data_IF_711234385048
#
_entry.id   IF_711234385048
#
_cell.length_a   1.000
_cell.length_b   1.000
_cell.length_c   1.000
_cell.angle_alpha   90.00
_cell.angle_beta   90.00
_cell.angle_gamma   90.00
#
_symmetry.space_group_name_H-M   'P 1'
#
loop_
_entity.id
_entity.type
_entity.pdbx_description
1 polymer ?
#
# COMPACT_ATOMS: atom_id res chain seq x y z
N UNK A 1 10.06 -14.72 -12.98
CA UNK A 1 11.06 -15.73 -11.64
C UNK A 1 11.10 -14.72 -10.21
N UNK A 2 12.58 -13.54 -10.38
CA UNK A 2 12.58 -13.09 -9.58
C UNK A 2 11.81 -12.12 -8.35
N UNK A 3 10.86 -11.54 -9.13
CA UNK A 3 9.81 -11.46 -8.21
C UNK A 3 8.74 -12.53 -7.77
N UNK A 4 8.46 -13.62 -8.22
CA UNK A 4 7.77 -14.53 -7.65
C UNK A 4 8.38 -14.83 -6.37
N UNK A 5 9.85 -14.97 -6.40
CA UNK A 5 10.37 -15.79 -5.35
C UNK A 5 10.27 -14.95 -4.62
N UNK A 6 10.15 -13.45 -4.45
CA UNK A 6 10.77 -12.44 -3.27
C UNK A 6 9.09 -12.47 -2.09
N UNK A 7 8.14 -13.24 -2.11
CA UNK A 7 7.53 -13.36 -1.17
C UNK A 7 7.89 -14.39 -0.03
N UNK A 8 7.48 -14.69 0.76
CA UNK A 8 7.16 -15.10 2.30
C UNK A 8 8.16 -14.20 3.33
N UNK A 9 8.82 -14.84 4.51
CA UNK A 9 9.24 -14.95 5.89
C UNK A 9 9.68 -15.49 6.20
N UNK A 10 10.66 -15.68 7.09
CA UNK A 10 11.13 -16.90 7.92
C UNK A 10 9.79 -17.30 9.04
N UNK A 11 9.39 -18.19 9.11
CA UNK A 11 7.92 -18.78 10.29
C UNK A 11 8.81 -19.13 11.53
N UNK A 12 8.62 -18.87 12.91
CA UNK A 12 8.87 -19.65 14.27
C UNK A 12 8.13 -20.26 14.48
N UNK A 13 6.73 -20.27 14.26
CA UNK A 13 5.38 -21.23 14.54
C UNK A 13 5.37 -21.05 16.28
N UNK A 14 5.39 -19.77 16.64
CA UNK A 14 5.59 -19.34 18.01
C UNK A 14 4.14 -18.68 18.58
N UNK A 15 3.28 -18.91 18.99
CA UNK A 15 2.03 -17.91 19.38
C UNK A 15 2.65 -17.12 20.73
N UNK A 16 1.83 -15.92 20.65
CA UNK A 16 1.99 -14.87 21.71
C UNK A 16 1.32 -15.60 23.08
N UNK A 17 0.59 -16.45 22.93
CA UNK A 17 -0.16 -16.99 24.59
C UNK A 17 0.93 -17.63 25.63
N UNK A 18 1.87 -18.18 24.55
CA UNK A 18 2.68 -19.06 25.26
C UNK A 18 3.78 -18.46 25.97
N UNK A 19 4.22 -16.95 25.46
CA UNK A 19 5.25 -16.09 26.26
C UNK A 19 5.94 -16.23 27.45
N UNK A 20 5.27 -16.46 28.45
CA UNK A 20 5.47 -16.68 29.82
C UNK A 20 6.45 -18.37 29.71
N UNK A 21 5.39 -19.01 29.25
CA UNK A 21 6.33 -20.23 29.63
C UNK A 21 7.43 -20.91 28.45
N UNK A 22 7.45 -20.04 27.54
CA UNK A 22 8.71 -19.98 26.54
C UNK A 22 10.02 -19.52 27.38
N UNK A 23 9.75 -18.55 27.75
CA UNK A 23 10.77 -17.23 28.41
C UNK A 23 11.44 -18.43 29.84
N UNK A 24 10.77 -19.01 30.24
CA UNK A 24 11.22 -19.81 31.23
C UNK A 24 12.19 -21.47 30.65
N UNK A 25 11.49 -22.24 29.58
CA UNK A 25 12.20 -23.05 28.95
C UNK A 25 13.05 -22.76 27.90
N UNK A 26 14.24 -21.85 28.02
CA UNK A 26 14.81 -21.61 26.82
C UNK A 26 15.55 -22.46 25.89
N UNK A 27 16.02 -24.02 26.76
CA UNK A 27 16.30 -24.88 25.64
C UNK A 27 15.61 -25.97 24.85
N UNK A 28 14.38 -25.70 25.07
CA UNK A 28 13.19 -26.22 24.13
C UNK A 28 12.84 -25.23 23.27
N UNK A 29 12.43 -23.81 23.42
CA UNK A 29 12.54 -22.89 22.06
C UNK A 29 13.50 -22.39 21.36
N UNK A 30 15.28 -23.02 21.73
CA UNK A 30 15.72 -23.42 20.81
C UNK A 30 15.87 -24.22 20.17
N UNK A 31 15.64 -25.18 20.51
CA UNK A 31 15.13 -26.51 19.51
C UNK A 31 14.00 -26.34 18.51
N UNK A 32 13.23 -26.21 19.21
CA UNK A 32 11.81 -25.21 18.15
C UNK A 32 12.34 -24.48 17.38
N UNK A 33 12.92 -23.20 17.86
CA UNK A 33 13.41 -22.55 16.69
C UNK A 33 14.34 -22.82 15.49
N UNK A 34 15.33 -24.05 15.98
CA UNK A 34 16.08 -24.71 14.63
C UNK A 34 15.24 -25.46 14.21
N UNK A 35 14.71 -26.01 14.54
CA UNK A 35 13.51 -26.77 13.86
C UNK A 35 12.56 -25.96 12.84
N UNK A 36 12.03 -25.15 13.59
CA UNK A 36 11.33 -24.00 12.41
C UNK A 36 11.91 -23.80 11.47
N UNK A 37 13.21 -23.40 11.92
CA UNK A 37 14.23 -22.76 10.75
C UNK A 37 14.47 -23.75 9.42
N UNK A 38 15.02 -24.98 10.06
CA UNK A 38 14.94 -25.94 8.63
C UNK A 38 13.91 -25.95 8.03
N UNK A 39 12.90 -26.33 8.51
CA UNK A 39 11.25 -26.77 7.78
C UNK A 39 11.17 -25.33 6.88
N UNK A 40 11.50 -24.15 7.26
CA UNK A 40 11.21 -23.07 6.90
C UNK A 40 11.85 -23.09 5.46
N UNK A 41 13.53 -23.43 5.67
CA UNK A 41 14.21 -23.47 4.61
C UNK A 41 13.67 -24.53 3.30
N UNK A 42 13.43 -25.48 3.73
CA UNK A 42 13.25 -26.54 3.04
C UNK A 42 11.96 -26.29 2.38
N UNK A 43 10.86 -25.68 2.83
CA UNK A 43 9.62 -25.40 2.21
C UNK A 43 9.92 -24.29 1.07
N UNK A 44 10.95 -22.93 1.71
CA UNK A 44 11.11 -22.62 0.50
C UNK A 44 12.28 -22.79 -0.52
N UNK A 45 12.68 -24.29 -0.57
CA UNK A 45 13.70 -24.71 -1.27
C UNK A 45 12.54 -25.49 -2.60
N UNK A 46 11.69 -26.24 -1.73
CA UNK A 46 10.15 -26.69 -2.46
C UNK A 46 9.90 -25.73 -3.52
N UNK A 47 9.45 -24.66 -2.58
CA UNK A 47 8.34 -23.63 -3.68
C UNK A 47 9.79 -22.72 -4.92
N UNK A 48 11.25 -23.01 -4.88
CA UNK A 48 11.66 -22.53 -5.59
C UNK A 48 12.32 -23.78 -6.77
N UNK A 49 12.29 -24.80 -6.43
CA UNK A 49 12.08 -25.82 -7.40
C UNK A 49 11.16 -26.45 -7.85
N UNK A 50 9.19 -25.95 -7.52
CA UNK A 50 8.49 -25.69 -8.22
C UNK A 50 8.70 -24.70 -9.15
N UNK A 51 9.10 -23.19 -8.99
CA UNK A 51 9.19 -22.47 -9.98
C UNK A 51 10.21 -22.85 -10.57
N UNK A 52 11.32 -23.34 -11.02
CA UNK A 52 11.97 -23.72 -11.62
C UNK A 52 12.17 -24.90 -13.07
N UNK A 53 10.91 -25.68 -12.25
CA UNK A 53 10.25 -27.03 -12.83
C UNK A 53 9.37 -25.93 -13.68
N UNK A 54 8.34 -25.44 -13.51
CA UNK A 54 7.77 -24.76 -14.71
C UNK A 54 8.44 -23.72 -15.74
N UNK A 55 9.27 -23.32 -15.16
CA UNK A 55 10.48 -22.51 -15.63
C UNK A 55 11.19 -23.40 -17.06
N UNK A 56 11.25 -24.56 -16.64
CA UNK A 56 12.44 -25.11 -17.45
C UNK A 56 11.79 -25.11 -18.90
N UNK A 57 10.78 -25.63 -19.17
CA UNK A 57 10.53 -25.63 -20.86
C UNK A 57 10.72 -24.13 -21.50
N UNK A 58 10.62 -23.49 -20.84
CA UNK A 58 11.02 -21.77 -21.34
C UNK A 58 12.25 -21.63 -21.43
N UNK A 59 12.96 -22.16 -20.23
CA UNK A 59 14.76 -21.76 -20.28
C UNK A 59 15.77 -22.50 -21.47
N UNK A 60 14.97 -23.87 -21.25
CA UNK A 60 15.73 -24.97 -22.61
C UNK A 60 15.37 -24.55 -23.91
N UNK A 61 13.93 -24.23 -24.41
CA UNK A 61 13.47 -23.91 -25.46
C UNK A 61 13.42 -22.69 -26.11
N UNK A 62 13.10 -21.41 -25.50
CA UNK A 62 13.21 -20.12 -26.06
C UNK A 62 14.72 -19.39 -25.56
N UNK A 63 14.78 -20.35 -24.30
CA UNK A 63 16.49 -19.21 -23.80
C UNK A 63 18.20 -20.72 -24.58
N UNK A 64 17.71 -21.81 -24.41
CA UNK A 64 18.99 -22.84 -25.19
C UNK A 64 19.70 -22.61 -24.35
N UNK A 65 19.54 -22.59 -22.48
CA UNK A 65 20.82 -22.33 -21.50
C UNK A 65 20.53 -24.11 -21.21
N UNK A 66 22.61 -24.36 -21.00
CA UNK A 66 22.86 -25.20 -21.53
C UNK A 66 22.41 -25.60 -19.71
N UNK A 67 22.75 -27.14 -19.54
CA UNK A 67 22.42 -27.56 -17.96
C UNK A 67 23.10 -27.16 -17.40
N UNK A 68 24.50 -26.98 -17.03
CA UNK A 68 25.38 -26.37 -16.25
C UNK A 68 24.51 -24.69 -15.97
N UNK A 69 24.17 -23.92 -16.71
CA UNK A 69 23.71 -22.72 -16.77
C UNK A 69 22.98 -22.63 -15.96
N UNK A 70 21.80 -23.81 -15.94
CA UNK A 70 20.60 -23.80 -15.42
C UNK A 70 20.80 -24.45 -13.84
N UNK A 71 21.62 -24.86 -13.85
CA UNK A 71 21.98 -25.26 -12.27
C UNK A 71 22.95 -23.84 -11.81
N UNK A 72 23.66 -23.16 -12.00
CA UNK A 72 23.95 -21.81 -11.65
C UNK A 72 22.95 -21.32 -11.89
N UNK A 73 22.07 -20.77 -12.00
CA UNK A 73 20.94 -19.89 -11.98
C UNK A 73 20.21 -20.46 -11.05
N UNK A 74 20.15 -21.62 -10.85
CA UNK A 74 19.05 -22.34 -9.34
C UNK A 74 19.42 -21.79 -7.96
N UNK A 75 21.10 -22.11 -8.15
CA UNK A 75 21.58 -21.28 -6.82
C UNK A 75 21.65 -20.68 -7.03
N UNK A 76 21.85 -19.50 -8.04
CA UNK A 76 21.80 -17.72 -7.46
C UNK A 76 20.44 -17.37 -6.97
N UNK A 77 19.10 -18.59 -7.24
CA UNK A 77 17.84 -17.80 -6.88
C UNK A 77 17.82 -18.41 -5.60
N UNK A 78 18.66 -19.46 -5.14
CA UNK A 78 18.41 -19.71 -3.60
C UNK A 78 18.65 -18.91 -2.90
N UNK A 79 20.55 -17.91 -3.75
CA UNK A 79 21.08 -17.50 -2.67
C UNK A 79 19.86 -15.87 -2.12
N UNK A 80 19.26 -15.55 -3.41
CA UNK A 80 18.62 -14.31 -3.28
C UNK A 80 17.32 -14.28 -2.68
N UNK A 81 16.65 -16.21 -2.88
CA UNK A 81 15.53 -15.64 -1.58
C UNK A 81 15.85 -16.01 -0.34
N UNK A 82 17.30 -16.19 0.38
CA UNK A 82 17.87 -16.42 1.51
C UNK A 82 18.10 -14.95 1.79
N UNK A 83 18.61 -13.78 0.94
CA UNK A 83 19.10 -12.15 1.16
C UNK A 83 17.81 -11.75 1.68
N UNK A 84 16.49 -11.81 0.61
CA UNK A 84 15.37 -11.42 0.87
C UNK A 84 14.62 -11.63 2.01
N UNK A 85 14.49 -12.97 3.20
CA UNK A 85 14.17 -13.28 3.96
C UNK A 85 15.26 -12.92 5.02
N UNK A 86 15.86 -13.25 4.96
CA UNK A 86 17.33 -11.98 5.78
C UNK A 86 16.65 -10.61 6.58
N UNK A 87 17.01 -9.64 4.88
CA UNK A 87 16.87 -8.34 4.93
C UNK A 87 14.70 -7.99 5.77
N UNK A 88 14.53 -8.96 5.24
CA UNK A 88 12.49 -8.69 5.96
C UNK A 88 12.69 -8.98 7.68
N UNK A 89 13.57 -9.73 7.96
CA UNK A 89 13.86 -10.00 8.84
C UNK A 89 14.23 -9.33 10.13
N UNK A 90 15.82 -8.65 9.40
CA UNK A 90 15.57 -7.09 9.88
C UNK A 90 15.59 -5.77 9.73
N UNK A 91 14.70 -5.46 8.69
CA UNK A 91 14.13 -3.71 8.60
C UNK A 91 12.45 -4.16 9.09
N UNK A 92 12.30 -3.48 9.88
CA UNK A 92 10.78 -3.31 10.45
C UNK A 92 9.72 -2.57 9.64
N UNK A 93 10.28 -1.33 8.68
CA UNK A 93 9.44 -0.46 8.29
C UNK A 93 9.08 -1.02 6.73
N UNK A 94 7.47 -1.73 6.68
CA UNK A 94 6.89 -2.04 5.52
C UNK A 94 7.59 -1.19 4.24
N UNK A 95 7.77 0.01 3.84
CA UNK A 95 7.82 0.75 2.94
C UNK A 95 9.33 0.65 2.41
N UNK A 96 10.50 0.70 3.68
CA UNK A 96 11.69 0.18 3.24
C UNK A 96 12.12 -0.84 2.76
N UNK A 97 11.40 -1.86 3.17
CA UNK A 97 11.24 -3.35 2.90
C UNK A 97 11.31 -3.18 1.59
N UNK A 98 10.07 -3.00 1.05
CA UNK A 98 9.78 -2.52 -0.50
C UNK A 98 10.84 -2.07 -1.16
N UNK A 99 11.00 -1.07 -0.98
CA UNK A 99 12.45 -0.34 -1.10
C UNK A 99 13.46 -0.81 -1.63
N UNK A 100 14.10 -1.62 -0.57
CA UNK A 100 15.26 -2.21 -0.49
C UNK A 100 15.05 -3.73 -1.20
N UNK A 101 13.84 -4.05 -1.05
CA UNK A 101 13.77 -5.79 -2.45
C UNK A 101 13.93 -5.28 -3.55
N UNK A 102 12.72 -4.00 -4.19
CA UNK A 102 13.09 -3.33 -5.40
C UNK A 102 14.47 -3.28 -5.84
N UNK A 103 15.63 -2.62 -5.05
CA UNK A 103 16.87 -2.52 -5.33
C UNK A 103 17.58 -3.66 -5.44
N UNK A 104 17.38 -4.85 -4.26
CA UNK A 104 18.30 -5.57 -4.82
C UNK A 104 17.45 -7.02 -5.72
N UNK A 105 16.57 -6.64 -5.96
CA UNK A 105 16.02 -7.29 -7.25
C UNK A 105 16.48 -6.45 -8.78
N UNK A 106 16.69 -5.05 -8.66
CA UNK A 106 17.48 -4.69 -9.99
C UNK A 106 19.42 -4.53 -10.24
N UNK A 107 19.58 -4.67 -8.91
CA UNK A 107 21.20 -4.84 -8.88
C UNK A 107 21.28 -6.71 -9.35
N UNK A 108 20.67 -7.34 -9.12
CA UNK A 108 21.01 -8.58 -9.60
C UNK A 108 20.64 -9.13 -10.37
N UNK A 109 19.68 -8.64 -11.05
CA UNK A 109 19.07 -8.01 -12.83
C UNK A 109 20.14 -7.95 -13.58
N UNK A 110 21.21 -6.86 -12.96
CA UNK A 110 22.17 -5.93 -13.72
C UNK A 110 22.99 -7.08 -13.98
N UNK A 111 23.31 -8.13 -12.15
CA UNK A 111 24.93 -8.73 -12.48
C UNK A 111 24.41 -10.14 -13.10
N UNK A 112 23.43 -10.09 -13.44
CA UNK A 112 22.64 -11.71 -14.34
C UNK A 112 23.14 -11.39 -16.08
N UNK A 113 23.21 -9.86 -16.04
CA UNK A 113 23.16 -9.46 -17.66
C UNK A 113 24.71 -9.51 -17.72
N UNK A 114 25.91 -9.15 -17.26
CA UNK A 114 26.88 -8.32 -17.31
C UNK A 114 28.07 -9.72 -16.82
N UNK A 115 27.26 -10.66 -16.13
CA UNK A 115 28.52 -11.35 -15.84
C UNK A 115 28.10 -13.21 -16.48
N UNK A 116 29.58 -13.73 -16.60
CA UNK A 116 29.30 -15.26 -16.81
C UNK A 116 28.83 -15.93 -16.05
N UNK A 117 27.99 -16.96 -16.09
CA UNK A 117 27.16 -18.30 -16.11
C UNK A 117 27.80 -18.53 -14.38
N UNK A 118 29.22 -19.13 -14.61
CA UNK A 118 30.02 -19.80 -13.65
C UNK A 118 30.10 -18.99 -12.54
N UNK A 119 30.55 -17.53 -12.89
CA UNK A 119 30.66 -16.61 -11.36
C UNK A 119 30.08 -16.56 -10.72
N UNK A 120 28.09 -16.13 -11.20
CA UNK A 120 27.27 -16.23 -9.98
C UNK A 120 26.66 -17.22 -9.46
N UNK A 121 26.67 -18.77 -10.37
CA UNK A 121 26.49 -19.65 -9.34
C UNK A 121 27.59 -20.10 -8.25
N UNK A 122 28.56 -19.54 -8.97
CA UNK A 122 30.01 -20.09 -7.53
C UNK A 122 29.70 -19.35 -6.30
N UNK A 123 29.72 -18.08 -6.52
CA UNK A 123 29.18 -16.57 -5.53
C UNK A 123 28.10 -17.23 -4.85
N UNK A 124 27.07 -17.30 -5.71
CA UNK A 124 25.95 -17.86 -5.16
C UNK A 124 25.82 -18.96 -4.37
N UNK A 125 26.33 -20.00 -4.45
CA UNK A 125 26.21 -21.12 -3.76
C UNK A 125 27.56 -21.04 -2.60
N UNK A 126 28.22 -20.06 -2.41
CA UNK A 126 28.84 -19.46 -1.64
C UNK A 126 27.88 -18.73 -0.31
N UNK A 127 27.53 -17.72 -1.07
CA UNK A 127 26.42 -16.72 -0.21
C UNK A 127 25.64 -17.78 0.43
N UNK A 128 24.40 -18.72 -0.49
CA UNK A 128 23.92 -19.70 0.04
C UNK A 128 24.35 -20.42 1.59
N UNK A 129 25.42 -20.51 1.40
CA UNK A 129 26.29 -21.85 2.45
C UNK A 129 26.22 -20.83 3.90
N UNK A 130 27.10 -19.61 3.76
CA UNK A 130 27.40 -18.20 4.74
C UNK A 130 26.22 -17.68 5.67
N UNK A 131 24.88 -17.61 4.53
CA UNK A 131 23.32 -17.38 5.11
C UNK A 131 22.76 -18.19 5.65
N UNK A 132 22.70 -19.41 5.63
CA UNK A 132 21.97 -20.18 6.12
C UNK A 132 22.66 -20.51 7.33
N UNK A 133 24.53 -20.72 7.41
CA UNK A 133 25.03 -20.41 8.57
C UNK A 133 25.10 -19.78 9.40
N UNK A 134 24.81 -18.56 9.25
CA UNK A 134 24.46 -17.25 10.08
C UNK A 134 22.86 -17.06 10.52
N UNK A 135 21.83 -18.01 10.01
CA UNK A 135 20.90 -17.90 9.75
C UNK A 135 21.21 -19.01 11.53
N UNK A 136 21.09 -20.21 11.02
CA UNK A 136 21.57 -21.30 12.33
C UNK A 136 21.98 -20.78 13.62
N UNK A 137 23.33 -19.78 13.10
CA UNK A 137 23.66 -19.37 14.61
C UNK A 137 22.97 -18.21 15.72
N UNK A 138 22.12 -17.43 14.66
CA UNK A 138 21.45 -16.60 15.27
C UNK A 138 20.13 -16.97 15.96
N UNK A 139 19.40 -18.53 15.13
CA UNK A 139 18.26 -19.15 15.76
C UNK A 139 18.32 -19.95 16.96
N UNK A 140 19.97 -19.84 17.56
CA UNK A 140 20.32 -20.52 18.58
C UNK A 140 20.36 -19.20 19.63
N UNK A 141 20.27 -17.96 19.60
CA UNK A 141 20.55 -16.97 20.15
C UNK A 141 18.43 -16.30 19.71
N UNK A 142 18.42 -16.05 21.59
CA UNK A 142 17.00 -15.90 22.35
C UNK A 142 17.28 -14.01 21.76
N UNK A 143 17.71 -13.39 21.27
CA UNK A 143 18.07 -11.93 21.18
C UNK A 143 16.90 -11.72 19.97
N UNK A 144 15.82 -10.65 20.38
CA UNK A 144 14.92 -10.52 19.20
C UNK A 144 13.68 -11.09 19.25
N UNK A 145 13.50 -12.44 20.29
CA UNK A 145 12.13 -13.33 20.50
C UNK A 145 10.87 -12.60 20.13
N UNK A 146 11.07 -10.90 20.79
CA UNK A 146 9.35 -10.39 20.98
C UNK A 146 9.25 -9.89 19.58
N UNK A 147 10.56 -9.88 18.69
CA UNK A 147 10.22 -9.25 17.34
C UNK A 147 9.68 -10.37 16.67
N UNK A 148 10.57 -11.55 16.91
CA UNK A 148 10.12 -12.68 16.03
C UNK A 148 8.31 -13.23 16.13
N UNK A 149 8.19 -12.94 17.44
CA UNK A 149 6.72 -12.92 17.27
C UNK A 149 5.82 -12.31 16.97
N UNK A 150 6.16 -10.74 17.15
CA UNK A 150 5.29 -9.47 16.12
C UNK A 150 5.16 -10.12 14.72
N UNK A 151 6.41 -10.77 14.04
CA UNK A 151 6.46 -11.04 12.62
C UNK A 151 5.34 -12.48 13.10
N UNK A 152 5.50 -13.30 13.36
CA UNK A 152 4.40 -14.29 13.66
C UNK A 152 3.32 -14.22 13.47
N UNK A 153 2.53 -13.30 14.28
CA UNK A 153 1.30 -12.84 14.78
C UNK A 153 0.90 -11.91 13.38
N UNK A 154 1.53 -10.96 12.55
CA UNK A 154 1.38 -10.28 11.62
C UNK A 154 0.83 -11.29 10.39
N UNK A 155 2.16 -12.35 10.60
CA UNK A 155 1.81 -12.99 9.23
C UNK A 155 0.91 -14.40 9.35
N UNK A 156 0.63 -14.78 10.36
CA UNK A 156 -0.67 -15.70 10.95
C UNK A 156 -2.00 -14.83 10.60
N UNK A 157 -1.90 -13.79 10.84
CA UNK A 157 -3.61 -13.08 10.86
C UNK A 157 -3.54 -12.46 9.34
N UNK A 158 -2.12 -12.46 8.26
CA UNK A 158 -2.35 -11.47 7.66
C UNK A 158 -3.61 -11.81 6.51
N UNK A 159 -3.97 -13.61 6.28
CA UNK A 159 -4.91 -13.65 5.48
C UNK A 159 -6.45 -13.46 6.47
N UNK A 160 -6.27 -13.60 7.63
CA UNK A 160 -7.48 -13.18 8.39
C UNK A 160 -8.22 -12.28 8.48
N UNK A 161 -6.92 -11.41 8.82
CA UNK A 161 -7.06 -9.87 8.32
C UNK A 161 -7.71 -9.09 6.89
N UNK A 162 -7.11 -9.88 6.06
CA UNK A 162 -7.43 -9.42 4.74
C UNK A 162 -9.13 -10.36 4.60
N UNK A 163 -9.42 -11.06 4.58
CA UNK A 163 -10.72 -11.55 5.02
C UNK A 163 -11.84 -10.69 5.56
N UNK A 164 -11.39 -10.39 7.18
CA UNK A 164 -12.29 -9.24 7.75
C UNK A 164 -12.41 -7.94 7.78
N UNK A 165 -11.64 -7.44 6.42
CA UNK A 165 -11.66 -6.44 5.63
C UNK A 165 -12.57 -6.31 4.56
N UNK A 166 -12.96 -7.22 3.92
CA UNK A 166 -13.50 -7.69 3.00
C UNK A 166 -15.21 -7.84 3.71
N UNK A 167 -14.97 -8.25 4.73
CA UNK A 167 -16.67 -8.56 5.63
C UNK A 167 -16.99 -7.24 6.09
N UNK A 168 -18.39 -7.34 4.96
CA UNK A 168 -19.58 -5.88 4.66
C UNK A 168 -20.10 -5.72 6.42
N UNK A 169 -19.77 -6.93 7.59
CA UNK A 169 -20.46 -7.05 8.34
C UNK A 169 -20.05 -6.71 9.79
N UNK A 170 -18.69 -6.14 9.42
CA UNK A 170 -17.71 -5.79 10.37
C UNK A 170 -17.65 -4.41 10.21
N UNK A 171 -19.11 -3.39 11.29
CA UNK A 171 -18.65 -2.42 11.52
C UNK A 171 -16.81 -1.94 11.65
N UNK A 172 -16.17 -1.65 11.26
CA UNK A 172 -14.98 -0.42 11.47
C UNK A 172 -15.27 0.36 12.20
N UNK A 173 -15.13 0.08 13.69
CA UNK A 173 -14.76 1.29 14.70
C UNK A 173 -14.10 2.63 13.69
N UNK A 174 -14.40 3.82 13.06
CA UNK A 174 -14.33 5.32 12.67
C UNK A 174 -12.94 5.02 13.17
N UNK A 175 -11.72 4.70 12.45
CA UNK A 175 -10.75 5.22 12.77
C UNK A 175 -10.35 6.27 13.03
N UNK A 176 -10.14 6.46 14.44
CA UNK A 176 -10.05 7.83 15.68
C UNK A 176 -8.25 7.90 15.28
N UNK A 177 -7.90 7.61 14.50
CA UNK A 177 -6.97 8.42 14.35
C UNK A 177 -6.80 9.81 13.72
N UNK A 178 -6.59 10.49 15.08
CA UNK A 178 -6.29 11.98 14.86
C UNK A 178 -5.30 11.94 13.62
N UNK A 179 -6.09 12.57 12.29
CA UNK A 179 -5.58 12.64 11.11
C UNK A 179 -4.97 14.40 11.89
N UNK A 180 -3.77 14.45 11.78
CA UNK A 180 -3.14 15.72 12.17
C UNK A 180 -3.14 16.37 10.59
N UNK A 181 -3.58 16.81 10.14
CA UNK A 181 -4.18 17.42 8.86
C UNK A 181 -2.58 17.84 8.32
N UNK A 182 -2.47 16.95 7.40
CA UNK A 182 -1.01 16.97 6.28
C UNK A 182 -0.35 18.03 6.28
N UNK A 183 -1.54 19.49 5.45
CA UNK A 183 -1.39 20.38 4.51
C UNK A 183 -1.75 21.52 4.91
N UNK A 184 -3.82 21.59 4.85
CA UNK A 184 -4.06 22.88 5.26
C UNK A 184 -4.72 22.58 6.46
N UNK A 185 -4.62 23.99 7.49
CA UNK A 185 -5.67 24.19 8.70
C UNK A 185 -4.85 23.01 9.61
N UNK A 186 -3.13 23.48 9.81
CA UNK A 186 -2.91 22.62 11.29
C UNK A 186 -2.81 23.36 12.43
N UNK A 187 -3.23 24.75 12.44
CA UNK A 187 -3.39 25.58 13.21
C UNK A 187 -4.77 25.39 12.57
N UNK A 188 -6.07 25.31 13.75
CA UNK A 188 -7.26 25.87 13.61
C UNK A 188 -7.62 27.50 13.64
N UNK A 189 -6.77 28.27 12.57
CA UNK A 189 -6.92 29.50 12.34
C UNK A 189 -8.65 29.94 11.78
N UNK A 190 -9.24 30.84 12.12
CA UNK A 190 -10.36 31.46 11.23
C UNK A 190 -10.36 31.74 9.54
N UNK A 191 -11.36 31.03 8.72
CA UNK A 191 -11.27 31.65 7.55
C UNK A 191 -11.79 32.75 6.83
N UNK A 192 -13.43 33.14 8.14
CA UNK A 192 -14.00 34.13 7.90
C UNK A 192 -13.59 35.27 8.76
N UNK A 193 -13.60 36.53 8.62
CA UNK A 193 -13.51 37.37 9.72
C UNK A 193 -14.63 38.22 10.24
N UNK A 194 -15.92 37.90 9.51
CA UNK A 194 -17.03 38.16 10.04
C UNK A 194 -18.10 37.40 10.94
N UNK A 195 -18.64 37.35 12.03
CA UNK A 195 -18.60 35.96 12.90
C UNK A 195 -20.40 36.29 12.25
N UNK A 196 -20.97 35.08 12.30
CA UNK A 196 -22.11 34.71 12.04
C UNK A 196 -22.32 33.45 12.01
N UNK A 197 -23.56 32.74 12.47
CA UNK A 197 -23.77 31.48 12.70
C UNK A 197 -23.45 30.56 11.77
N UNK A 198 -24.02 31.38 10.14
CA UNK A 198 -23.52 31.09 8.84
C UNK A 198 -22.52 30.41 8.46
N UNK A 199 -21.73 31.67 8.62
CA UNK A 199 -20.28 31.21 8.63
C UNK A 199 -19.15 30.92 9.25
N UNK A 200 -19.31 30.46 10.50
CA UNK A 200 -19.38 29.12 11.71
C UNK A 200 -19.70 27.86 11.61
N UNK A 201 -21.01 27.77 10.51
CA UNK A 201 -21.17 26.48 10.66
C UNK A 201 -20.70 26.38 8.75
N UNK A 202 -20.47 27.34 8.00
CA UNK A 202 -19.78 26.84 6.73
C UNK A 202 -17.97 26.35 7.12
N UNK A 203 -17.57 27.21 7.71
CA UNK A 203 -16.01 27.12 8.20
C UNK A 203 -16.02 25.61 8.26
N UNK A 204 -16.64 25.05 9.65
CA UNK A 204 -16.54 23.59 9.67
C UNK A 204 -17.36 22.63 8.75
N UNK A 205 -17.62 22.78 8.05
CA UNK A 205 -18.28 21.81 6.73
C UNK A 205 -16.87 22.02 5.86
N UNK A 206 -16.04 23.17 5.41
CA UNK A 206 -15.35 23.59 4.45
C UNK A 206 -13.84 22.68 5.02
N UNK A 207 -13.71 23.33 6.70
CA UNK A 207 -13.19 22.35 7.16
C UNK A 207 -12.50 20.71 7.20
N UNK A 208 -14.08 20.30 7.73
CA UNK A 208 -14.22 18.95 7.32
C UNK A 208 -13.73 18.30 6.43
N UNK A 209 -14.30 18.75 5.04
CA UNK A 209 -14.11 18.36 3.51
C UNK A 209 -12.45 18.38 3.26
N UNK A 210 -12.23 19.83 3.60
CA UNK A 210 -10.43 19.79 3.47
C UNK A 210 -9.61 19.40 4.14
N UNK A 211 -9.78 18.57 5.53
CA UNK A 211 -9.29 17.39 6.62
C UNK A 211 -9.03 16.19 6.44
N UNK A 212 -10.72 15.99 5.39
CA UNK A 212 -10.81 14.45 5.19
C UNK A 212 -9.63 14.58 3.56
N UNK A 213 -8.62 13.88 3.90
CA UNK A 213 -8.11 13.35 2.50
C UNK A 213 -8.99 11.86 1.64
N UNK A 214 -9.35 11.25 2.36
CA UNK A 214 -9.91 10.40 1.52
C UNK A 214 -11.06 11.08 0.20
N UNK A 215 -12.13 12.10 1.45
CA UNK A 215 -12.67 13.35 0.16
C UNK A 215 -11.88 13.97 -1.16
N UNK A 216 -11.02 14.56 -0.25
CA UNK A 216 -10.05 15.41 -1.18
C UNK A 216 -9.52 14.40 -2.12
N UNK A 217 -9.22 13.62 -1.93
CA UNK A 217 -8.40 12.58 -3.41
C UNK A 217 -9.55 11.82 -4.09
N UNK A 218 -10.79 11.65 -3.93
CA UNK A 218 -12.13 11.60 -4.93
C UNK A 218 -11.97 12.41 -5.35
N UNK A 219 -12.00 13.84 -5.06
CA UNK A 219 -12.66 15.10 -5.61
C UNK A 219 -11.36 15.46 -6.90
N UNK A 220 -9.98 15.47 -6.23
CA UNK A 220 -9.09 15.40 -7.16
C UNK A 220 -9.15 14.60 -8.35
N UNK A 221 -9.18 13.17 -8.21
CA UNK A 221 -9.51 12.01 -8.58
C UNK A 221 -10.69 12.28 -10.22
N UNK A 222 -11.68 12.86 -9.62
CA UNK A 222 -13.26 13.54 -10.06
C UNK A 222 -12.41 14.29 -11.39
N UNK A 223 -11.84 15.48 -10.86
CA UNK A 223 -11.09 16.01 -11.89
C UNK A 223 -10.30 15.72 -12.85
N UNK A 224 -9.16 15.15 -12.53
CA UNK A 224 -8.13 14.43 -13.28
C UNK A 224 -8.81 13.28 -14.34
N UNK A 225 -9.62 13.01 -13.64
CA UNK A 225 -10.63 11.97 -14.65
C UNK A 225 -11.13 12.76 -15.80
N UNK A 226 -11.62 13.18 -15.30
CA UNK A 226 -12.97 14.31 -16.43
C UNK A 226 -11.95 15.03 -17.33
N UNK A 227 -10.96 15.48 -16.79
CA UNK A 227 -9.61 16.34 -17.71
C UNK A 227 -9.44 15.65 -18.59
N UNK A 228 -8.46 13.80 -17.98
CA UNK A 228 -8.35 13.34 -19.45
C UNK A 228 -9.11 12.53 -20.47
N UNK A 229 -10.62 12.21 -19.80
CA UNK A 229 -11.94 12.28 -20.77
C UNK A 229 -11.77 13.42 -22.05
N UNK A 230 -11.94 14.34 -21.17
CA UNK A 230 -12.13 15.24 -22.47
C UNK A 230 -11.28 15.51 -23.62
N UNK A 231 -9.95 15.38 -23.01
CA UNK A 231 -8.52 15.40 -24.13
C UNK A 231 -8.82 14.23 -24.93
N UNK A 232 -9.55 12.65 -24.84
CA UNK A 232 -9.82 11.84 -25.44
C UNK A 232 -11.23 12.01 -26.17
N UNK A 233 -12.31 12.70 -25.99
CA UNK A 233 -13.41 12.53 -26.88
C UNK A 233 -13.29 13.88 -27.92
N UNK A 234 -14.33 13.39 -28.90
CA UNK A 234 -14.63 14.18 -29.98
C UNK A 234 -15.51 15.28 -29.49
N UNK A 235 -16.18 16.63 -30.19
CA UNK A 235 -16.13 17.63 -30.12
C UNK A 235 -17.49 17.84 -29.26
N UNK A 236 -19.12 17.08 -29.86
CA UNK A 236 -19.75 17.42 -29.27
C UNK A 236 -20.15 16.52 -28.14
N UNK A 237 -19.09 15.21 -27.74
CA UNK A 237 -19.36 14.44 -26.16
C UNK A 237 -18.13 15.24 -25.70
N UNK A 238 -17.22 15.74 -25.64
CA UNK A 238 -16.73 17.08 -24.67
C UNK A 238 -17.99 17.88 -24.11
N UNK A 239 -18.85 18.75 -24.55
CA UNK A 239 -19.91 19.36 -23.99
C UNK A 239 -20.67 18.66 -23.13
N UNK A 240 -21.48 17.42 -23.36
CA UNK A 240 -22.43 16.30 -22.85
C UNK A 240 -21.51 15.66 -21.96
N UNK A 241 -20.43 15.44 -22.05
CA UNK A 241 -19.35 15.41 -20.88
C UNK A 241 -19.42 15.97 -19.42
N UNK A 242 -18.95 17.21 -19.98
CA UNK A 242 -18.72 18.66 -18.93
C UNK A 242 -20.29 18.32 -18.49
N UNK A 243 -21.20 18.43 -18.98
CA UNK A 243 -22.78 18.58 -18.01
C UNK A 243 -23.11 17.41 -17.23
N UNK A 244 -22.66 16.71 -17.99
CA UNK A 244 -22.40 15.14 -16.85
C UNK A 244 -21.81 15.30 -15.28
N UNK A 245 -20.52 15.95 -15.59
CA UNK A 245 -19.39 16.34 -14.50
C UNK A 245 -20.06 17.03 -13.46
N UNK A 246 -20.85 18.17 -14.24
CA UNK A 246 -21.17 19.10 -13.36
C UNK A 246 -22.61 18.88 -12.58
N UNK A 247 -23.18 18.01 -13.11
CA UNK A 247 -24.48 17.12 -12.50
C UNK A 247 -24.05 16.33 -11.61
N UNK A 248 -23.58 15.09 -11.88
CA UNK A 248 -22.74 14.31 -10.70
C UNK A 248 -21.65 15.30 -9.59
N UNK A 249 -21.15 15.88 -9.88
CA UNK A 249 -20.25 16.74 -9.29
C UNK A 249 -21.19 17.25 -8.15
N UNK A 250 -22.24 17.89 -8.19
CA UNK A 250 -23.55 18.44 -7.33
C UNK A 250 -24.56 17.69 -6.73
N UNK A 251 -24.72 16.11 -6.81
CA UNK A 251 -25.00 15.27 -6.77
C UNK A 251 -24.09 14.63 -5.11
N UNK A 252 -22.51 14.60 -6.07
CA UNK A 252 -21.87 13.47 -4.90
C UNK A 252 -21.24 15.15 -3.91
N UNK A 253 -21.80 16.06 -3.99
CA UNK A 253 -20.97 17.15 -3.15
C UNK A 253 -22.43 17.38 -2.20
N UNK A 254 -23.68 17.12 -2.44
CA UNK A 254 -25.01 16.80 -1.74
C UNK A 254 -24.75 15.36 -0.92
N UNK A 255 -24.46 14.69 -1.04
CA UNK A 255 -23.92 13.20 -0.12
C UNK A 255 -23.18 13.65 0.58
N UNK A 256 -21.74 14.11 0.56
CA UNK A 256 -20.54 14.58 1.21
C UNK A 256 -20.89 15.63 2.83
N UNK A 257 -22.21 16.93 2.03
CA UNK A 257 -23.02 17.84 2.68
C UNK A 257 -24.00 17.10 3.86
N UNK A 258 -24.58 15.79 3.23
CA UNK A 258 -25.70 15.65 3.95
C UNK A 258 -24.69 14.49 4.96
N UNK A 259 -23.75 13.97 4.80
CA UNK A 259 -22.70 13.14 5.53
C UNK A 259 -22.13 14.18 6.89
N UNK A 260 -21.78 15.10 6.71
CA UNK A 260 -21.51 16.08 7.60
C UNK A 260 -22.41 16.19 8.55
N UNK A 261 -23.44 16.98 7.98
CA UNK A 261 -24.85 17.14 8.80
C UNK A 261 -24.77 16.42 9.83
N UNK A 262 -25.40 14.81 9.38
CA UNK A 262 -25.70 14.15 10.24
C UNK A 262 -24.73 13.44 11.06
N UNK A 263 -23.39 14.08 11.61
CA UNK A 263 -22.28 13.55 12.31
C UNK A 263 -22.80 13.77 13.76
N UNK A 264 -22.20 12.36 14.73
CA UNK A 264 -22.48 12.77 16.02
C UNK A 264 -21.80 14.05 16.90
N UNK A 265 -21.10 14.33 16.12
CA UNK A 265 -20.34 15.73 16.66
C UNK A 265 -21.68 16.67 16.60
N UNK A 266 -22.84 17.01 15.48
CA UNK A 266 -23.66 17.96 15.85
C UNK A 266 -24.70 17.73 16.48
N UNK A 267 -24.65 16.97 16.89
CA UNK A 267 -25.83 16.69 18.13
C UNK A 267 -25.74 17.09 19.19
N UNK A 268 -24.16 17.24 19.67
CA UNK A 268 -23.58 17.88 20.65
C UNK A 268 -23.76 18.93 20.59
N UNK A 269 -23.28 19.69 19.60
CA UNK A 269 -23.42 21.29 19.22
C UNK A 269 -24.43 21.19 18.38
N UNK A 270 -25.39 21.72 18.45
CA UNK A 270 -26.94 22.14 18.30
C UNK A 270 -26.10 23.54 16.82
N UNK A 271 -27.45 23.22 15.94
CA UNK A 271 -26.80 24.65 15.00
C UNK A 271 -28.53 24.63 14.33
N UNK A 272 -28.91 25.36 14.03
CA UNK A 272 -30.34 26.54 13.73
C UNK A 272 -30.19 25.40 12.16
N UNK A 273 -31.35 24.87 12.24
CA UNK A 273 -31.59 24.09 10.85
C UNK A 273 -32.12 24.68 9.60
N UNK A 274 -32.54 26.08 10.02
CA UNK A 274 -32.91 27.36 9.07
C UNK A 274 -31.56 28.01 8.61
N UNK A 275 -30.78 27.50 8.92
CA UNK A 275 -29.26 27.82 8.27
C UNK A 275 -28.64 26.77 7.42
N UNK A 276 -28.99 25.78 7.41
CA UNK A 276 -28.42 24.63 6.38
C UNK A 276 -28.58 25.24 4.77
N UNK A 277 -30.03 25.64 4.78
CA UNK A 277 -29.60 26.17 2.98
C UNK A 277 -29.13 27.13 2.07
N UNK A 278 -28.99 28.29 3.48
CA UNK A 278 -28.03 29.20 2.88
C UNK A 278 -26.46 28.84 2.95
N UNK A 279 -26.16 27.89 4.37
CA UNK A 279 -24.85 27.50 4.19
C UNK A 279 -24.81 26.29 3.04
N UNK A 280 -25.21 25.53 2.78
CA UNK A 280 -25.37 24.75 0.95
C UNK A 280 -24.71 25.43 -0.20
N UNK A 281 -25.96 26.35 -0.40
CA UNK A 281 -25.60 27.22 -1.30
C UNK A 281 -24.44 27.58 -1.71
N UNK A 282 -23.41 28.29 -0.79
CA UNK A 282 -22.48 28.76 -0.43
C UNK A 282 -21.25 27.70 -0.54
N UNK A 283 -21.27 26.65 0.29
CA UNK A 283 -20.41 25.53 0.39
C UNK A 283 -20.68 25.22 -1.18
N UNK A 284 -21.65 24.79 -1.82
CA UNK A 284 -21.55 24.22 -3.42
C UNK A 284 -20.57 25.17 -3.99
N UNK A 285 -21.16 26.56 -3.96
CA UNK A 285 -20.29 27.75 -4.97
C UNK A 285 -18.71 27.44 -4.52
N UNK A 286 -18.57 27.35 -2.84
CA UNK A 286 -16.75 27.00 -3.06
C UNK A 286 -15.84 26.52 -3.15
N UNK A 287 -17.00 24.93 -3.84
CA UNK A 287 -15.99 23.57 -4.31
C UNK A 287 -16.26 23.76 -6.09
N UNK A 288 -17.60 23.94 -6.63
CA UNK A 288 -18.10 23.69 -7.86
C UNK A 288 -16.93 24.54 -8.91
N UNK A 289 -17.18 25.82 -8.16
CA UNK A 289 -16.14 26.81 -8.97
C UNK A 289 -14.89 26.96 -9.31
N UNK A 290 -14.40 26.19 -8.57
CA UNK A 290 -12.93 25.85 -8.54
C UNK A 290 -12.46 24.69 -9.91
N UNK A 291 -13.47 23.57 -9.75
CA UNK A 291 -13.62 23.11 -11.08
C UNK A 291 -14.28 22.83 -11.96
N UNK A 292 -15.51 23.48 -12.03
CA UNK A 292 -16.07 24.71 -13.34
C UNK A 292 -14.74 25.52 -14.27
N UNK A 293 -14.00 26.20 -13.63
CA UNK A 293 -13.23 27.27 -14.21
C UNK A 293 -11.92 26.20 -14.87
N UNK A 294 -11.82 24.97 -14.02
CA UNK A 294 -10.30 24.13 -14.46
C UNK A 294 -10.82 23.61 -15.78
N UNK A 295 -12.06 22.93 -15.79
CA UNK A 295 -12.09 21.79 -16.75
C UNK A 295 -13.40 22.93 -17.84
N UNK A 296 -13.76 23.87 -17.43
CA UNK A 296 -14.18 24.72 -18.81
C UNK A 296 -13.20 25.76 -19.39
N UNK A 297 -12.06 25.56 -18.96
CA UNK A 297 -10.75 26.16 -19.61
C UNK A 297 -10.39 25.12 -20.27
N UNK A 298 -10.26 24.11 -19.74
CA UNK A 298 -9.69 22.78 -20.76
C UNK A 298 -10.34 23.00 -22.34
N UNK A 299 -11.67 22.68 -21.85
CA UNK A 299 -12.70 22.64 -22.96
C UNK A 299 -12.71 23.82 -24.02
N UNK A 300 -12.62 25.02 -23.73
CA UNK A 300 -12.62 26.12 -24.32
C UNK A 300 -11.11 25.81 -25.25
N UNK A 301 -9.99 25.77 -24.31
CA UNK A 301 -8.40 25.10 -25.65
C UNK A 301 -8.46 24.31 -25.78
N UNK A 302 -9.05 23.22 -26.20
CA UNK A 302 -9.21 22.13 -26.55
C UNK A 302 -10.50 22.16 -27.59
N UNK A 303 -11.04 22.84 -27.31
CA UNK A 303 -12.06 23.49 -28.82
C UNK A 303 -11.02 24.26 -30.26
N UNK A 304 -10.65 25.39 -29.17
CA UNK A 304 -10.20 26.00 -29.79
C UNK A 304 -8.88 25.80 -31.07
N UNK A 305 -7.93 25.29 -30.18
CA UNK A 305 -6.88 23.90 -30.67
C UNK A 305 -7.17 23.25 -31.83
N UNK A 306 -8.57 22.71 -32.00
CA UNK A 306 -8.94 21.69 -32.74
C UNK A 306 -9.43 22.88 -34.43
N UNK A 307 -9.42 23.58 -34.24
CA UNK A 307 -10.16 25.34 -35.41
C UNK A 307 -8.85 25.57 -35.80
N UNK A 308 -7.58 25.86 -35.24
CA UNK A 308 -6.24 26.24 -35.85
C UNK A 308 -5.86 25.14 -36.78
#
# INVERSE_FOLDING_TARGET
>A
MLLLSSGGNFRTYLLEADKLFLIQKRGIIRQLKLRALFFSLVQNLVWITLIFLLALPILVQVFRFSVPSIIYLYLAFCSFKLIILTLKKYISRPLYQKIIVFFTIDILTILFSFVDPSVYGICGALFTLLLAYLQFRQASSIKGFIRELEIEDLEANKYIRFVMNFSIDVEKPPKTRSRKPLILFRKSKRMFKVRSKENGLLELVLKVFLRDGSVIRSYIQFIILTSIALCLLPLVIKWLMFAAFLFFLNLWLNLIFKRIMENEFLYVVPYDQKIEGPVWARFKRWIIIPSTVWTGGLILLLTVLKFM
#
